data_IF_515203647545
#
_entry.id   IF_515203647545
#
_cell.length_a   1.000
_cell.length_b   1.000
_cell.length_c   1.000
_cell.angle_alpha   90.00
_cell.angle_beta   90.00
_cell.angle_gamma   90.00
#
_symmetry.space_group_name_H-M   'P 1'
#
loop_
_entity.id
_entity.type
_entity.pdbx_description
1 polymer ?
#
# COMPACT_ATOMS: atom_id res chain seq x y z
N UNK A 1 -29.70 -18.69 -4.44
CA UNK A 1 -28.05 -18.63 -3.15
C UNK A 1 -27.26 -18.50 -4.68
N UNK A 2 -26.08 -17.42 -4.70
CA UNK A 2 -24.95 -17.81 -5.85
C UNK A 2 -23.74 -18.48 -4.22
N UNK A 3 -22.48 -19.45 -4.97
CA UNK A 3 -21.93 -20.11 -4.05
C UNK A 3 -21.04 -18.90 -3.67
N UNK A 4 -20.68 -19.69 -2.64
CA UNK A 4 -19.55 -18.62 -1.68
C UNK A 4 -17.96 -18.76 -2.59
N UNK A 5 -17.78 -19.59 -3.20
CA UNK A 5 -16.79 -19.47 -4.24
C UNK A 5 -17.18 -18.22 -5.36
N UNK A 6 -17.95 -18.50 -5.98
CA UNK A 6 -18.36 -17.56 -7.06
C UNK A 6 -18.09 -16.41 -6.06
N UNK A 7 -19.39 -15.82 -5.27
CA UNK A 7 -18.25 -14.45 -3.83
C UNK A 7 -17.40 -14.00 -4.24
N UNK A 8 -16.27 -15.19 -3.78
CA UNK A 8 -14.94 -14.98 -3.23
C UNK A 8 -14.05 -14.84 -4.71
N UNK A 9 -14.68 -15.19 -5.55
CA UNK A 9 -14.00 -15.28 -7.12
C UNK A 9 -14.32 -13.91 -7.74
N UNK A 10 -15.47 -12.80 -7.54
CA UNK A 10 -15.91 -11.79 -8.01
C UNK A 10 -14.88 -10.85 -7.25
N UNK A 11 -15.06 -10.95 -5.75
CA UNK A 11 -14.23 -9.99 -4.87
C UNK A 11 -12.74 -10.49 -5.81
N UNK A 12 -11.74 -10.89 -5.72
CA UNK A 12 -10.44 -11.61 -6.27
C UNK A 12 -10.74 -10.58 -7.11
N UNK A 13 -11.01 -11.06 -8.10
CA UNK A 13 -11.05 -10.76 -9.17
C UNK A 13 -10.91 -8.82 -9.75
N UNK A 14 -12.19 -8.29 -8.55
CA UNK A 14 -12.61 -6.56 -8.88
C UNK A 14 -10.77 -6.17 -7.86
N UNK A 15 -10.64 -6.54 -6.39
CA UNK A 15 -9.40 -6.17 -6.19
C UNK A 15 -7.77 -6.63 -6.91
N UNK A 16 -7.77 -7.58 -7.91
CA UNK A 16 -6.64 -7.71 -8.41
C UNK A 16 -6.92 -6.66 -9.94
N UNK A 17 -8.07 -6.65 -10.52
CA UNK A 17 -7.97 -5.68 -11.85
C UNK A 17 -7.83 -4.11 -11.42
N UNK A 18 -8.25 -3.96 -9.95
CA UNK A 18 -7.90 -2.48 -9.56
C UNK A 18 -6.51 -2.36 -9.18
N UNK A 19 -5.41 -3.42 -8.26
CA UNK A 19 -3.86 -3.37 -8.59
C UNK A 19 -3.71 -3.48 -9.92
N UNK A 20 -4.31 -3.47 -10.63
CA UNK A 20 -3.40 -3.84 -12.40
C UNK A 20 -3.21 -2.66 -13.45
N UNK A 21 -4.44 -1.62 -12.47
CA UNK A 21 -5.63 -0.33 -13.24
C UNK A 21 -3.67 0.97 -13.09
N UNK A 22 -2.83 1.28 -14.57
CA UNK A 22 -1.93 1.55 -14.44
C UNK A 22 -2.40 3.16 -14.64
N UNK A 23 -3.93 3.96 -14.42
CA UNK A 23 -3.52 4.92 -14.70
C UNK A 23 -5.02 5.30 -15.71
N UNK A 24 -4.86 6.91 -16.42
CA UNK A 24 -6.25 7.27 -17.43
C UNK A 24 -6.30 6.76 -18.46
N UNK A 25 -5.47 6.23 -19.18
CA UNK A 25 -5.46 5.52 -20.44
C UNK A 25 -6.11 3.62 -20.52
N UNK A 26 -5.46 3.47 -19.25
CA UNK A 26 -6.12 2.03 -19.11
C UNK A 26 -7.61 1.27 -19.21
N UNK A 27 -7.95 0.90 -20.02
CA UNK A 27 -8.85 0.41 -20.25
C UNK A 27 -9.22 -1.06 -19.87
N UNK A 28 -10.66 -1.40 -19.03
CA UNK A 28 -11.09 -2.60 -18.63
C UNK A 28 -10.35 -4.04 -19.32
N UNK A 29 -10.36 -3.89 -20.62
CA UNK A 29 -10.22 -4.79 -21.65
C UNK A 29 -8.86 -5.07 -21.39
N UNK A 30 -7.76 -4.52 -21.35
CA UNK A 30 -6.29 -3.79 -20.97
C UNK A 30 -6.25 -5.15 -20.27
N UNK A 31 -6.52 -4.25 -18.61
CA UNK A 31 -6.19 -5.07 -17.46
C UNK A 31 -6.77 -6.42 -17.45
N UNK A 32 -8.04 -6.78 -18.06
CA UNK A 32 -8.06 -8.01 -17.76
C UNK A 32 -7.47 -9.16 -18.94
N UNK A 33 -7.04 -8.44 -19.79
CA UNK A 33 -5.94 -9.02 -20.93
C UNK A 33 -4.80 -9.34 -20.56
N UNK A 34 -4.23 -8.55 -19.42
CA UNK A 34 -2.86 -9.09 -18.44
C UNK A 34 -3.00 -9.56 -17.36
N UNK A 35 -4.41 -9.74 -16.90
CA UNK A 35 -4.71 -10.22 -15.23
C UNK A 35 -4.84 -12.38 -16.33
N UNK A 36 -5.37 -11.98 -17.33
CA UNK A 36 -5.34 -13.40 -17.99
C UNK A 36 -4.15 -13.57 -18.21
N UNK A 37 -2.76 -12.99 -18.52
CA UNK A 37 -2.30 -13.52 -18.95
C UNK A 37 -1.17 -14.19 -17.61
N UNK A 38 -1.46 -13.27 -17.08
CA UNK A 38 -0.47 -13.57 -15.24
C UNK A 38 -1.27 -14.76 -14.47
N UNK A 39 -2.72 -14.79 -14.69
CA UNK A 39 -3.54 -15.68 -13.61
C UNK A 39 -3.35 -17.57 -14.87
N UNK A 40 -3.64 -17.38 -16.00
CA UNK A 40 -3.92 -18.61 -17.02
C UNK A 40 -5.53 -18.41 -17.12
N UNK A 41 -6.18 -17.41 -16.25
CA UNK A 41 -8.11 -17.32 -16.63
C UNK A 41 -8.05 -16.52 -17.51
N UNK A 42 -8.77 -17.34 -18.72
CA UNK A 42 -9.31 -17.10 -19.93
C UNK A 42 -10.09 -15.75 -19.73
N UNK A 43 -9.82 -14.62 -20.66
CA UNK A 43 -10.23 -12.91 -20.66
C UNK A 43 -11.78 -13.45 -20.54
N UNK A 44 -12.18 -14.01 -21.41
CA UNK A 44 -13.69 -14.38 -21.44
C UNK A 44 -14.47 -15.03 -20.55
N UNK A 45 -13.68 -15.45 -19.24
CA UNK A 45 -14.09 -15.91 -18.20
C UNK A 45 -14.03 -15.00 -17.06
N UNK A 46 -13.36 -13.89 -17.10
CA UNK A 46 -13.19 -12.76 -16.21
C UNK A 46 -13.90 -11.78 -16.32
N UNK A 47 -13.98 -11.27 -17.94
CA UNK A 47 -15.23 -10.84 -18.24
C UNK A 47 -16.36 -11.16 -17.94
N UNK A 48 -16.83 -12.41 -17.65
CA UNK A 48 -18.09 -13.15 -16.88
C UNK A 48 -18.44 -13.15 -15.58
N UNK A 49 -17.17 -13.20 -14.76
CA UNK A 49 -17.04 -13.12 -13.41
C UNK A 49 -17.63 -11.22 -13.48
N UNK A 50 -16.94 -10.19 -14.58
CA UNK A 50 -17.19 -9.09 -13.82
C UNK A 50 -18.70 -8.54 -13.95
N UNK A 51 -18.90 -9.07 -15.49
CA UNK A 51 -20.48 -8.32 -16.14
C UNK A 51 -21.80 -9.10 -15.50
N UNK A 52 -21.52 -10.52 -15.80
CA UNK A 52 -22.44 -11.22 -16.08
C UNK A 52 -22.45 -12.09 -14.59
N UNK A 53 -21.88 -12.05 -13.45
CA UNK A 53 -21.32 -12.84 -12.41
C UNK A 53 -23.13 -13.09 -11.98
N UNK A 54 -24.34 -11.98 -11.91
CA UNK A 54 -25.59 -12.26 -11.86
C UNK A 54 -26.44 -13.39 -12.47
N UNK A 55 -25.87 -13.84 -13.12
CA UNK A 55 -26.11 -15.45 -14.02
C UNK A 55 -25.39 -16.43 -13.72
N UNK A 56 -24.50 -16.40 -13.08
CA UNK A 56 -23.49 -17.44 -12.71
C UNK A 56 -23.95 -18.09 -11.34
N UNK A 57 -24.25 -19.82 -11.23
CA UNK A 57 -24.45 -20.11 -10.11
C UNK A 57 -23.21 -20.58 -9.35
N UNK A 58 -22.31 -20.79 -10.19
CA UNK A 58 -20.83 -20.85 -9.32
C UNK A 58 -20.07 -20.76 -10.50
N UNK A 59 -18.43 -21.37 -10.29
CA UNK A 59 -17.14 -21.00 -10.40
C UNK A 59 -16.70 -22.33 -10.53
N UNK A 60 -15.70 -22.24 -12.16
CA UNK A 60 -15.12 -23.72 -12.34
C UNK A 60 -14.02 -23.44 -11.46
N UNK A 61 -14.17 -24.71 -10.58
CA UNK A 61 -13.02 -25.20 -9.66
C UNK A 61 -11.26 -24.59 -9.80
N UNK A 62 -11.22 -24.95 -11.41
CA UNK A 62 -9.83 -24.59 -11.77
C UNK A 62 -9.56 -23.67 -12.04
N UNK A 63 -10.28 -22.23 -12.51
CA UNK A 63 -10.27 -20.76 -12.64
C UNK A 63 -10.41 -20.45 -11.25
N UNK A 64 -11.01 -20.69 -9.74
CA UNK A 64 -11.10 -20.50 -8.82
C UNK A 64 -9.96 -21.07 -8.45
N UNK A 65 -9.30 -21.87 -8.49
CA UNK A 65 -8.03 -22.01 -7.84
C UNK A 65 -6.51 -21.20 -8.48
N UNK A 66 -6.38 -20.99 -9.80
CA UNK A 66 -5.64 -20.06 -10.55
C UNK A 66 -6.09 -18.46 -9.49
N UNK A 67 -7.55 -18.13 -10.14
CA UNK A 67 -7.61 -16.97 -9.23
C UNK A 67 -7.24 -16.72 -7.88
N UNK A 68 -7.34 -18.00 -7.25
CA UNK A 68 -7.20 -17.58 -5.29
C UNK A 68 -5.22 -17.41 -5.35
N UNK A 69 -4.76 -18.81 -6.54
CA UNK A 69 -2.97 -18.48 -6.40
C UNK A 69 -2.61 -17.54 -6.40
N UNK A 70 -2.78 -16.30 -7.71
CA UNK A 70 -2.55 -15.40 -7.78
C UNK A 70 -2.68 -14.29 -6.59
N UNK A 71 -4.10 -14.38 -6.33
CA UNK A 71 -4.34 -13.79 -5.03
C UNK A 71 -3.70 -13.86 -4.12
N UNK A 72 -3.47 -14.91 -3.85
CA UNK A 72 -2.34 -14.84 -2.39
C UNK A 72 -1.10 -14.93 -2.43
N UNK A 73 -0.23 -14.96 -3.84
CA UNK A 73 0.65 -14.64 -3.99
C UNK A 73 1.18 -12.80 -3.85
N UNK A 74 -0.95 -12.18 -4.73
CA UNK A 74 -0.30 -11.04 -4.84
C UNK A 74 -0.33 -10.10 -3.32
N UNK A 75 -0.59 -10.90 -2.33
CA UNK A 75 -1.04 -10.46 -1.08
C UNK A 75 -0.03 -11.03 0.25
N UNK A 76 0.83 -11.48 -0.61
CA UNK A 76 2.20 -12.36 0.28
C UNK A 76 2.80 -11.09 -0.41
N UNK A 77 3.21 -10.70 -1.05
CA UNK A 77 4.27 -9.96 -1.65
C UNK A 77 4.03 -8.17 -1.00
N UNK A 78 2.72 -8.32 -0.88
CA UNK A 78 2.30 -6.91 0.01
C UNK A 78 3.16 -7.04 1.55
N UNK A 79 2.33 -8.38 2.04
CA UNK A 79 3.36 -8.07 3.31
C UNK A 79 4.30 -8.34 3.54
N UNK A 80 5.00 -9.06 2.82
CA UNK A 80 6.82 -8.66 2.74
C UNK A 80 6.95 -7.39 2.49
N UNK A 81 6.57 -6.68 1.44
CA UNK A 81 6.88 -5.25 1.38
C UNK A 81 6.18 -4.27 2.80
N UNK A 82 5.35 -4.72 3.71
CA UNK A 82 5.41 -3.79 4.82
C UNK A 82 5.92 -4.33 6.11
N UNK A 83 6.36 -5.85 6.45
CA UNK A 83 7.61 -6.52 7.03
C UNK A 83 8.62 -5.46 6.89
N UNK A 84 9.74 -4.97 5.49
CA UNK A 84 10.96 -4.58 5.32
C UNK A 84 10.11 -2.96 5.64
N UNK A 85 9.36 -2.29 5.60
CA UNK A 85 8.98 -0.96 5.89
C UNK A 85 9.31 -1.05 7.29
N UNK A 86 8.33 -1.78 8.29
CA UNK A 86 8.13 -1.69 9.58
C UNK A 86 9.73 -2.14 10.35
N UNK A 87 10.21 -2.99 9.44
CA UNK A 87 11.73 -2.84 10.01
C UNK A 87 12.38 -2.12 9.37
N UNK A 88 12.63 -1.28 8.38
CA UNK A 88 13.37 0.14 8.55
C UNK A 88 12.84 0.70 9.57
N UNK A 89 11.69 1.33 9.86
CA UNK A 89 11.44 1.86 10.90
C UNK A 89 11.58 1.56 12.38
N UNK A 90 11.82 0.55 12.40
CA UNK A 90 12.09 -0.34 14.10
C UNK A 90 14.05 0.12 13.74
N UNK A 91 14.65 -0.20 12.86
CA UNK A 91 15.97 0.06 13.18
C UNK A 91 16.51 1.93 13.03
N UNK A 92 15.44 2.49 12.95
CA UNK A 92 16.04 3.86 12.40
C UNK A 92 15.77 4.45 13.89
N UNK A 93 15.61 3.98 15.23
CA UNK A 93 15.01 4.37 16.59
C UNK A 93 16.60 3.93 17.06
N UNK A 94 17.46 3.56 16.67
CA UNK A 94 18.39 4.05 17.42
C UNK A 94 19.34 5.66 17.28
N UNK A 95 18.39 5.98 18.43
CA UNK A 95 18.29 7.82 18.87
C UNK A 95 20.02 7.74 19.10
N UNK A 96 20.56 8.31 18.07
CA UNK A 96 21.79 9.26 18.58
C UNK A 96 21.75 10.69 18.63
N UNK A 97 20.96 10.79 19.68
CA UNK A 97 20.68 11.79 20.83
C UNK A 97 22.64 12.46 20.96
N UNK A 98 22.59 13.19 20.12
CA UNK A 98 23.89 14.32 20.30
C UNK A 98 24.05 14.44 22.21
N UNK A 99 25.04 13.60 22.55
CA UNK A 99 25.05 14.04 24.09
C UNK A 99 26.11 15.40 23.85
N UNK A 100 25.70 16.62 23.30
CA UNK A 100 26.55 17.74 23.60
C UNK A 100 26.50 17.69 24.93
N UNK A 101 27.54 17.58 25.71
CA UNK A 101 27.69 17.87 27.32
C UNK A 101 27.56 19.70 27.33
N UNK A 102 26.19 20.12 27.58
CA UNK A 102 26.34 21.68 28.31
C UNK A 102 27.41 22.09 29.23
N UNK A 103 28.77 22.55 28.63
CA UNK A 103 29.70 23.12 29.83
C UNK A 103 28.91 24.00 30.73
N UNK A 104 29.21 23.61 32.08
CA UNK A 104 28.85 24.72 33.13
C UNK A 104 29.67 26.16 33.07
N UNK A 105 28.74 27.28 33.39
CA UNK A 105 29.48 28.44 33.84
C UNK A 105 28.94 29.05 34.44
N UNK A 106 29.24 28.71 35.56
CA UNK A 106 28.39 29.99 36.76
C UNK A 106 29.08 31.12 36.63
N UNK A 107 28.38 32.15 37.02
CA UNK A 107 28.43 33.69 37.00
C UNK A 107 26.98 34.30 37.17
N UNK A 108 27.46 34.36 38.83
CA UNK A 108 26.17 34.87 40.00
C UNK A 108 26.09 36.50 39.74
N UNK A 109 24.78 37.35 40.20
CA UNK A 109 24.92 38.30 40.35
C UNK A 109 23.85 39.47 39.89
N UNK A 110 22.76 39.56 39.58
CA UNK A 110 22.48 40.97 40.05
C UNK A 110 22.22 42.34 39.22
N UNK A 111 21.32 43.17 39.13
CA UNK A 111 20.81 44.34 38.16
C UNK A 111 21.50 45.91 38.12
N UNK A 112 21.36 46.06 37.03
CA UNK A 112 20.74 47.64 37.59
C UNK A 112 20.92 48.75 35.69
N UNK A 113 19.26 49.48 36.03
CA UNK A 113 19.37 50.22 35.45
C UNK A 113 20.96 51.45 34.33
N UNK A 114 20.08 51.95 33.09
CA UNK A 114 20.78 53.18 32.07
C UNK A 114 20.52 52.94 31.13
N UNK A 115 19.74 54.29 30.92
CA UNK A 115 19.17 54.99 29.70
C UNK A 115 20.98 55.75 28.62
N UNK A 116 21.17 55.48 27.48
CA UNK A 116 21.58 56.26 26.83
C UNK A 116 21.37 56.17 25.33
N UNK A 117 21.18 57.49 24.58
CA UNK A 117 20.89 57.44 23.31
C UNK A 117 21.94 58.01 22.47
N UNK A 118 22.76 57.15 20.99
CA UNK A 118 23.26 57.91 20.36
C UNK A 118 23.38 56.86 18.88
N UNK A 119 22.14 58.16 18.24
CA UNK A 119 22.80 57.69 16.60
C UNK A 119 23.10 59.34 15.93
N UNK A 120 24.20 58.96 15.17
CA UNK A 120 25.68 59.44 14.52
C UNK A 120 24.79 58.95 12.85
N UNK A 121 24.51 59.98 11.66
CA UNK A 121 24.70 59.73 10.73
C UNK A 121 23.39 60.84 9.63
#
# INVERSE_FOLDING_TARGET
MTSIALQEAIRWNTELMDREFQGRGDKDYLIRHRLSQKTGVPESYLFRLQHKSRGMKDVAGEYYRRLKLYYDRVCEVNEEAADRYRSERLGTNHETTNQKPASAGLGMAVPAVGKANQKKA
#
